data_IF_720347345336
#
_entry.id   IF_720347345336
#
_cell.length_a   1.000
_cell.length_b   1.000
_cell.length_c   1.000
_cell.angle_alpha   90.00
_cell.angle_beta   90.00
_cell.angle_gamma   90.00
#
_symmetry.space_group_name_H-M   'P 1'
#
loop_
_entity.id
_entity.type
_entity.pdbx_description
1 polymer ?
#
# COMPACT_ATOMS: atom_id res chain seq x y z
N UNK A 1 -12.74 7.81 -19.32
CA UNK A 1 -11.03 7.54 -18.72
C UNK A 1 -10.94 6.94 -17.61
N UNK A 2 -11.53 7.42 -16.63
CA UNK A 2 -10.72 6.30 -15.22
C UNK A 2 -11.07 5.34 -15.38
N UNK A 3 -12.53 4.47 -15.74
CA UNK A 3 -12.55 3.44 -16.26
C UNK A 3 -11.74 2.52 -16.93
N UNK A 4 -11.17 3.03 -18.26
CA UNK A 4 -10.17 2.44 -19.27
C UNK A 4 -8.46 2.07 -18.47
N UNK A 5 -8.44 3.38 -17.72
CA UNK A 5 -7.10 3.24 -16.57
C UNK A 5 -7.20 1.94 -16.00
N UNK A 6 -8.42 1.82 -15.33
CA UNK A 6 -8.94 0.56 -14.36
C UNK A 6 -8.33 -0.86 -14.98
N UNK A 7 -9.44 -0.72 -16.07
CA UNK A 7 -9.41 -1.98 -16.95
C UNK A 7 -7.55 -2.46 -17.68
N UNK A 8 -6.86 -1.35 -17.81
CA UNK A 8 -5.20 -1.27 -18.14
C UNK A 8 -4.69 -2.13 -16.92
N UNK A 9 -4.83 -1.79 -15.65
CA UNK A 9 -4.53 -2.14 -14.66
C UNK A 9 -5.15 -3.74 -14.62
N UNK A 10 -6.17 -3.72 -15.10
CA UNK A 10 -6.71 -5.38 -14.70
C UNK A 10 -6.23 -6.17 -15.47
N UNK A 11 -6.12 -5.56 -17.00
CA UNK A 11 -5.26 -6.57 -18.05
C UNK A 11 -3.98 -6.85 -17.83
N UNK A 12 -2.97 -5.94 -17.03
CA UNK A 12 -1.62 -6.23 -16.26
C UNK A 12 -1.54 -6.90 -15.10
N UNK A 13 -2.41 -7.71 -14.65
CA UNK A 13 -2.43 -8.52 -12.85
C UNK A 13 -1.60 -9.35 -12.76
N UNK A 14 -0.56 -10.00 -14.02
CA UNK A 14 0.72 -10.17 -13.82
C UNK A 14 1.66 -10.08 -13.21
N UNK A 15 1.61 -8.54 -13.67
CA UNK A 15 3.15 -7.44 -13.79
C UNK A 15 2.74 -6.68 -12.70
N UNK A 16 1.76 -6.51 -12.27
CA UNK A 16 0.97 -5.29 -11.00
C UNK A 16 0.41 -6.27 -9.87
N UNK A 17 1.16 -5.50 -9.11
CA UNK A 17 0.11 -5.36 -7.69
C UNK A 17 0.45 -4.36 -6.68
N UNK A 18 -1.08 -4.00 -6.37
CA UNK A 18 -1.74 -3.12 -5.31
C UNK A 18 -1.44 -3.45 -3.69
N UNK A 19 -0.75 -1.94 -3.64
CA UNK A 19 -0.69 -1.72 -2.14
C UNK A 19 -1.48 -0.48 -1.94
N UNK A 20 -2.48 0.02 -1.01
CA UNK A 20 -3.59 0.74 -0.05
C UNK A 20 -3.73 1.20 0.94
N UNK A 21 -3.52 1.81 1.71
CA UNK A 21 -3.73 2.21 3.07
C UNK A 21 -4.27 3.62 3.46
N UNK A 22 -5.95 2.90 3.91
CA UNK A 22 -7.33 3.62 4.40
C UNK A 22 -6.58 4.15 5.50
N UNK A 23 -6.43 5.29 6.36
CA UNK A 23 -6.17 5.73 7.92
C UNK A 23 -7.44 6.89 8.22
N UNK A 24 -8.17 6.39 9.03
CA UNK A 24 -8.84 7.20 9.99
C UNK A 24 -8.16 8.39 10.56
N UNK A 25 -8.03 9.25 10.24
CA UNK A 25 -7.69 10.51 11.01
C UNK A 25 -7.33 10.62 12.31
N UNK A 26 -8.66 10.25 12.99
CA UNK A 26 -9.19 10.31 14.74
C UNK A 26 -8.32 9.09 15.28
N UNK A 27 -8.34 8.05 14.60
CA UNK A 27 -7.60 7.04 15.16
C UNK A 27 -5.93 6.81 15.29
N UNK A 28 -5.26 7.41 13.77
CA UNK A 28 -4.00 8.02 14.00
C UNK A 28 -3.81 8.85 15.19
N UNK A 29 -4.16 9.84 15.22
CA UNK A 29 -3.42 10.72 16.77
C UNK A 29 -3.08 10.07 17.80
N UNK A 30 -1.99 10.47 18.03
CA UNK A 30 -1.32 11.65 17.90
C UNK A 30 -0.33 12.09 16.60
N UNK A 31 0.00 10.59 16.23
CA UNK A 31 0.75 10.16 15.01
C UNK A 31 0.17 10.81 13.51
N UNK A 32 0.91 11.56 12.92
CA UNK A 32 0.84 12.27 11.46
C UNK A 32 0.05 10.73 10.76
N UNK A 33 -0.86 11.05 9.70
CA UNK A 33 -1.39 9.94 8.78
C UNK A 33 -0.54 10.01 7.91
N UNK A 34 -0.23 10.65 7.27
CA UNK A 34 1.14 10.21 5.87
C UNK A 34 2.31 9.59 6.59
N UNK A 35 2.89 9.99 7.83
CA UNK A 35 4.00 9.02 8.27
C UNK A 35 3.71 7.98 8.41
N UNK A 36 2.46 7.28 9.18
CA UNK A 36 1.77 6.15 8.87
C UNK A 36 1.79 5.57 7.97
N UNK A 37 0.55 6.20 6.96
CA UNK A 37 0.74 5.90 5.82
C UNK A 37 1.88 5.45 5.10
N UNK A 38 2.88 5.82 5.07
CA UNK A 38 4.49 5.37 4.36
C UNK A 38 4.74 4.75 4.55
N UNK A 39 4.90 4.27 6.55
CA UNK A 39 5.48 3.63 7.02
C UNK A 39 4.57 1.98 6.52
N UNK A 40 3.36 2.21 6.48
CA UNK A 40 2.64 0.72 6.33
C UNK A 40 2.33 0.25 4.91
N UNK A 41 2.61 1.28 4.00
CA UNK A 41 3.00 0.93 2.55
C UNK A 41 4.25 0.71 2.37
N UNK A 42 5.53 0.95 2.73
CA UNK A 42 6.45 0.67 2.99
C UNK A 42 6.66 -0.69 3.46
N UNK A 43 6.21 -1.16 4.55
CA UNK A 43 6.45 -2.30 5.38
C UNK A 43 5.47 -3.48 4.55
N UNK A 44 4.37 -3.43 3.93
CA UNK A 44 3.77 -4.44 2.96
C UNK A 44 4.59 -4.41 2.07
N UNK A 45 4.72 -3.59 0.91
CA UNK A 45 5.61 -3.80 -0.13
C UNK A 45 7.44 -4.21 0.53
N UNK A 46 7.91 -4.26 1.51
CA UNK A 46 8.89 -5.11 1.69
C UNK A 46 8.45 -6.22 2.35
N UNK A 47 7.54 -6.67 2.71
CA UNK A 47 7.07 -7.91 3.02
C UNK A 47 6.42 -9.33 1.68
N UNK A 48 5.74 -8.29 0.85
CA UNK A 48 5.73 -8.89 -0.43
C UNK A 48 7.18 -8.93 -0.99
N UNK A 49 8.28 -8.26 -1.39
CA UNK A 49 9.27 -8.74 -1.93
C UNK A 49 10.53 -9.52 -0.80
N UNK A 50 9.89 -9.95 0.32
CA UNK A 50 10.77 -10.59 1.42
C UNK A 50 9.87 -11.97 0.91
N UNK A 51 8.90 -12.42 0.78
CA UNK A 51 7.98 -13.10 0.22
C UNK A 51 8.90 -13.97 -0.94
N UNK A 52 8.73 -13.19 -2.14
CA UNK A 52 9.14 -13.38 -3.32
C UNK A 52 10.51 -13.74 -3.52
N UNK A 53 11.37 -13.58 -2.67
CA UNK A 53 12.82 -13.37 -2.39
C UNK A 53 12.77 -15.04 -1.94
N UNK A 54 12.00 -15.24 -0.62
CA UNK A 54 11.81 -17.06 -0.26
C UNK A 54 11.35 -17.73 -1.20
N UNK A 55 10.65 -17.32 -1.90
CA UNK A 55 10.00 -18.29 -2.97
C UNK A 55 10.95 -18.38 -4.17
N UNK A 56 11.59 -17.38 -4.89
CA UNK A 56 13.38 -17.82 -5.30
C UNK A 56 14.17 -16.94 -5.06
N UNK A 57 15.16 -17.96 -4.30
CA UNK A 57 16.23 -17.51 -3.59
C UNK A 57 17.28 -16.95 -4.69
N UNK A 58 17.26 -17.27 -5.66
CA UNK A 58 18.32 -17.17 -6.45
C UNK A 58 17.72 -16.07 -7.72
N UNK A 59 16.83 -15.62 -7.29
CA UNK A 59 16.53 -14.70 -8.32
C UNK A 59 15.91 -13.21 -6.91
N UNK A 60 16.72 -12.71 -6.34
CA UNK A 60 16.33 -11.69 -5.38
C UNK A 60 15.76 -10.21 -5.82
N UNK A 61 14.65 -9.97 -4.89
CA UNK A 61 14.08 -8.85 -5.43
C UNK A 61 14.57 -7.39 -4.72
N UNK A 62 14.61 -6.53 -5.18
CA UNK A 62 14.46 -5.38 -4.17
C UNK A 62 13.72 -4.41 -5.17
N UNK A 63 13.05 -3.48 -3.57
CA UNK A 63 12.22 -2.41 -4.32
C UNK A 63 13.01 -0.92 -4.27
N UNK A 64 12.24 -0.62 -5.40
CA UNK A 64 12.56 1.12 -5.20
C UNK A 64 11.29 1.85 -5.28
N UNK A 65 11.43 3.10 -4.66
CA UNK A 65 9.76 3.72 -4.23
C UNK A 65 9.83 5.54 -5.10
N UNK A 66 9.12 5.25 -5.97
CA UNK A 66 8.86 6.92 -6.70
C UNK A 66 7.36 7.01 -6.51
N UNK A 67 7.91 8.45 -5.78
CA UNK A 67 6.60 9.10 -5.29
C UNK A 67 6.30 10.58 -5.95
N UNK A 68 4.88 11.13 -6.06
CA UNK A 68 4.92 12.45 -6.44
C UNK A 68 5.28 13.31 -5.77
N UNK A 69 5.79 14.80 -6.36
CA UNK A 69 6.53 15.39 -5.58
C UNK A 69 5.51 16.10 -4.39
N UNK A 70 5.76 16.48 -3.19
CA UNK A 70 5.28 17.18 -2.48
C UNK A 70 6.50 17.86 -1.59
N UNK A 71 5.55 18.78 -0.24
CA UNK A 71 6.39 19.34 0.66
C UNK A 71 6.69 18.71 1.37
N UNK A 72 6.23 16.94 1.57
CA UNK A 72 6.84 16.26 2.27
C UNK A 72 8.14 15.04 2.01
N UNK A 73 8.53 15.65 0.71
CA UNK A 73 9.79 14.76 0.24
C UNK A 73 10.47 14.56 1.24
N UNK A 74 11.88 15.52 1.85
CA UNK A 74 12.94 15.27 2.76
C UNK A 74 12.23 14.57 4.37
N UNK A 75 10.64 15.08 4.90
CA UNK A 75 10.70 13.76 5.63
C UNK A 75 10.54 12.53 5.72
N UNK A 76 9.99 12.09 4.27
CA UNK A 76 9.04 10.71 3.87
C UNK A 76 10.81 10.40 3.46
N UNK A 77 11.83 10.88 3.08
CA UNK A 77 13.23 10.29 2.70
C UNK A 77 13.92 10.12 4.02
N UNK A 78 14.07 11.21 4.97
CA UNK A 78 14.61 10.62 6.01
C UNK A 78 13.66 9.79 6.89
N UNK A 79 12.25 9.49 7.20
CA UNK A 79 11.69 8.08 7.19
C UNK A 79 12.39 6.80 7.03
N UNK A 80 12.52 7.00 5.11
CA UNK A 80 12.26 5.50 4.49
C UNK A 80 14.07 5.47 5.16
N UNK A 81 14.99 6.54 5.15
CA UNK A 81 16.63 5.72 5.90
C UNK A 81 16.28 5.20 7.11
N UNK A 82 15.86 5.91 7.91
CA UNK A 82 15.40 5.24 9.22
C UNK A 82 15.20 4.27 9.48
N UNK A 83 14.03 3.88 8.43
CA UNK A 83 13.50 2.17 8.23
C UNK A 83 14.62 1.33 7.98
N UNK A 84 15.24 1.60 6.97
CA UNK A 84 16.38 0.56 5.78
C UNK A 84 17.54 0.58 7.03
N UNK A 85 17.93 1.52 8.08
CA UNK A 85 19.01 1.64 8.67
C UNK A 85 18.81 1.01 10.52
N UNK A 86 17.61 1.63 11.43
CA UNK A 86 17.15 1.48 12.41
C UNK A 86 16.55 0.29 12.23
N UNK A 87 15.26 0.25 11.41
CA UNK A 87 14.13 -0.08 11.57
C UNK A 87 13.00 0.92 12.16
N UNK A 88 11.87 0.50 11.54
CA UNK A 88 10.27 0.76 12.07
C UNK A 88 9.91 -0.04 13.23
N UNK A 89 8.72 -0.09 13.75
CA UNK A 89 8.13 -0.65 14.25
C UNK A 89 8.01 -1.68 14.30
N UNK A 90 8.07 -2.18 12.79
CA UNK A 90 8.05 -3.33 12.03
C UNK A 90 9.28 -3.89 11.86
N UNK A 91 10.57 -3.55 12.36
CA UNK A 91 11.91 -3.99 12.29
C UNK A 91 12.53 -3.01 10.81
N UNK A 92 13.55 -3.78 10.58
CA UNK A 92 14.10 -2.90 8.87
C UNK A 92 13.58 -3.16 7.95
N UNK A 93 13.30 -2.68 6.65
CA UNK A 93 13.20 -2.54 5.20
C UNK A 93 14.05 -3.12 4.76
N UNK A 94 15.06 -4.49 4.65
CA UNK A 94 15.98 -4.84 3.76
C UNK A 94 15.78 -5.01 2.17
N UNK A 95 14.55 -5.11 1.94
CA UNK A 95 14.04 -5.11 0.31
C UNK A 95 14.41 -4.21 0.00
N UNK A 96 13.89 -2.55 0.85
CA UNK A 96 14.08 -1.50 -0.15
C UNK A 96 15.36 -0.84 -0.35
N UNK A 97 16.00 -0.64 -1.36
CA UNK A 97 17.04 -0.42 -1.87
C UNK A 97 17.44 1.39 -1.54
N UNK A 98 16.63 1.79 -1.96
CA UNK A 98 17.25 3.32 -1.79
C UNK A 98 16.22 4.59 -0.87
N UNK A 99 16.04 5.40 -0.60
CA UNK A 99 15.21 6.59 -0.32
C UNK A 99 14.20 7.16 -1.25
N UNK A 100 12.79 7.00 -1.21
CA UNK A 100 12.22 7.05 -2.04
C UNK A 100 12.69 8.36 -3.31
N UNK A 101 12.43 8.19 -4.52
CA UNK A 101 12.75 9.04 -5.76
C UNK A 101 11.53 9.98 -5.90
N UNK A 102 11.35 11.62 -5.77
CA UNK A 102 10.09 12.06 -6.18
C UNK A 102 10.00 12.76 -7.80
N UNK A 103 9.10 12.76 -8.57
CA UNK A 103 9.06 13.03 -9.92
C UNK A 103 7.61 13.64 -9.91
N UNK A 104 7.74 14.75 -10.99
CA UNK A 104 6.22 15.22 -11.20
C UNK A 104 5.60 14.56 -11.94
N UNK A 105 4.32 14.44 -11.34
CA UNK A 105 3.06 13.31 -11.39
C UNK A 105 2.80 13.60 -13.35
N UNK A 106 2.80 14.60 -13.70
CA UNK A 106 2.86 15.12 -15.01
C UNK A 106 3.80 14.09 -16.27
N UNK A 107 4.87 14.22 -15.71
CA UNK A 107 5.78 13.31 -16.75
C UNK A 107 5.50 11.58 -16.51
N UNK A 108 4.73 10.94 -15.10
CA UNK A 108 5.00 9.86 -14.94
C UNK A 108 3.81 9.54 -14.96
N UNK A 109 3.59 8.13 -15.61
CA UNK A 109 2.39 7.63 -15.85
C UNK A 109 2.25 6.63 -14.48
N UNK A 110 2.81 5.85 -14.10
CA UNK A 110 2.96 5.09 -13.45
C UNK A 110 2.07 5.85 -11.67
N UNK A 111 2.90 7.23 -11.51
CA UNK A 111 2.39 7.68 -10.44
C UNK A 111 0.62 8.39 -10.95
N UNK A 112 0.59 8.91 -11.80
CA UNK A 112 -0.90 8.83 -12.27
C UNK A 112 -1.70 7.54 -11.72
N UNK A 113 -1.31 6.70 -12.39
CA UNK A 113 -1.93 5.32 -12.14
C UNK A 113 -2.11 5.13 -10.44
N UNK A 114 -1.23 5.25 -9.86
CA UNK A 114 -1.25 5.56 -8.12
C UNK A 114 -1.89 6.29 -7.90
N UNK A 115 -2.64 7.31 -8.50
CA UNK A 115 -3.16 8.22 -7.60
C UNK A 115 -4.68 7.99 -8.12
N UNK A 116 -4.96 7.25 -9.17
CA UNK A 116 -6.15 6.26 -9.07
C UNK A 116 -6.69 5.22 -8.73
N UNK A 117 -5.80 4.85 -7.84
CA UNK A 117 -5.80 3.70 -7.04
C UNK A 117 -6.27 4.08 -5.40
N UNK A 118 -5.46 5.45 -5.51
CA UNK A 118 -5.33 6.31 -4.18
C UNK A 118 -6.97 7.21 -4.09
N UNK A 119 -7.40 7.39 -4.98
CA UNK A 119 -8.88 7.97 -5.58
C UNK A 119 -9.81 7.24 -5.21
N UNK A 120 -9.61 5.87 -6.17
CA UNK A 120 -10.22 4.62 -5.81
C UNK A 120 -10.62 4.36 -4.32
N UNK A 121 -9.56 4.66 -3.95
CA UNK A 121 -9.50 4.05 -1.97
C UNK A 121 -10.14 4.84 -1.34
N UNK A 122 -9.79 6.09 -1.39
CA UNK A 122 -10.67 7.36 -0.97
C UNK A 122 -11.87 7.59 -0.60
N UNK A 123 -12.91 7.38 -2.15
CA UNK A 123 -13.67 7.21 -2.36
C UNK A 123 -14.87 6.28 -1.81
N UNK A 124 -14.22 4.71 -1.36
CA UNK A 124 -14.46 3.31 -0.94
C UNK A 124 -14.35 3.32 0.54
N UNK A 125 -13.63 4.59 1.09
CA UNK A 125 -13.69 4.59 2.14
C UNK A 125 -14.45 5.75 2.97
N UNK A 126 -14.82 7.15 2.33
CA UNK A 126 -14.94 8.32 2.97
C UNK A 126 -16.37 8.39 2.43
N UNK A 127 -16.90 7.86 1.43
CA UNK A 127 -17.97 7.88 0.23
C UNK A 127 -19.06 6.83 0.20
N UNK A 128 -18.27 5.34 0.94
CA UNK A 128 -18.95 4.41 0.78
C UNK A 128 -19.11 3.50 -0.78
N UNK A 129 -18.39 4.84 -1.73
CA UNK A 129 -18.83 3.96 -3.35
C UNK A 129 -17.56 3.41 -3.75
N UNK A 130 -17.96 2.17 -3.77
CA UNK A 130 -16.99 0.87 -4.36
C UNK A 130 -16.69 0.74 -5.64
N UNK A 131 -17.50 1.66 -6.76
CA UNK A 131 -17.67 1.42 -8.02
C UNK A 131 -16.13 1.26 -9.00
N UNK A 132 -15.00 2.24 -8.43
CA UNK A 132 -14.14 2.00 -8.99
C UNK A 132 -13.03 1.00 -8.17
N UNK A 133 -13.25 1.01 -6.61
CA UNK A 133 -12.01 0.24 -5.94
C UNK A 133 -12.64 -1.28 -5.85
N UNK A 134 -13.96 -1.50 -6.15
CA UNK A 134 -13.97 -2.83 -6.50
C UNK A 134 -13.88 -4.25 -7.84
N UNK A 135 -13.31 -2.90 -8.78
CA UNK A 135 -12.43 -3.65 -9.95
C UNK A 135 -10.91 -3.49 -9.30
N UNK A 136 -10.09 -3.03 -8.26
CA UNK A 136 -9.14 -3.27 -8.03
C UNK A 136 -8.94 -4.15 -7.08
N UNK A 137 -9.98 -4.99 -6.41
CA UNK A 137 -9.46 -5.79 -4.96
C UNK A 137 -9.02 -7.06 -5.34
N UNK A 138 -8.91 -7.41 -6.65
CA UNK A 138 -7.92 -9.07 -7.52
C UNK A 138 -6.81 -8.96 -7.67
N UNK A 139 -5.95 -7.16 -7.74
CA UNK A 139 -5.08 -6.69 -7.88
C UNK A 139 -4.02 -6.55 -6.81
N UNK A 140 -4.82 -6.49 -5.42
CA UNK A 140 -4.35 -6.04 -3.90
C UNK A 140 -3.24 -7.67 -3.94
N UNK A 141 -1.90 -7.64 -3.03
CA UNK A 141 -1.53 -8.17 -2.68
C UNK A 141 -2.03 -9.43 -1.96
N UNK A 142 -2.30 -10.74 -1.57
CA UNK A 142 -3.24 -11.44 -1.64
C UNK A 142 -1.99 -12.51 -1.44
N UNK A 143 -2.24 -13.74 -0.56
CA UNK A 143 -1.93 -15.10 0.28
C UNK A 143 -2.90 -15.77 1.55
N UNK A 144 -3.15 -16.95 0.76
CA UNK A 144 -3.89 -17.79 1.43
C UNK A 144 -5.37 -16.99 1.94
N UNK A 145 -6.33 -16.30 0.76
CA UNK A 145 -7.25 -15.47 0.91
C UNK A 145 -7.11 -14.34 1.56
N UNK A 146 -5.87 -14.01 2.40
CA UNK A 146 -5.76 -12.69 3.27
C UNK A 146 -5.36 -11.93 2.05
N UNK A 147 -6.14 -10.43 2.45
CA UNK A 147 -5.61 -9.56 1.09
C UNK A 147 -4.34 -8.77 2.20
N UNK A 148 -2.70 -8.96 1.67
CA UNK A 148 -1.88 -8.39 2.53
C UNK A 148 -1.79 -6.62 1.37
N UNK A 149 -2.30 -6.74 0.73
CA UNK A 149 -2.02 -5.21 -0.14
C UNK A 149 -2.62 -3.94 0.46
N UNK A 150 -3.81 -4.35 1.30
CA UNK A 150 -4.99 -3.50 1.41
C UNK A 150 -4.91 -3.01 3.23
N UNK A 151 -4.83 -1.83 3.90
CA UNK A 151 -4.90 -2.09 4.92
C UNK A 151 -5.31 -0.88 5.39
N UNK A 152 -6.57 -0.84 6.15
CA UNK A 152 -7.60 0.06 7.03
C UNK A 152 -6.98 0.13 8.85
N UNK A 153 -6.58 1.37 8.64
CA UNK A 153 -6.19 1.68 9.78
C UNK A 153 -6.84 2.88 10.58
N UNK A 154 -7.96 2.30 11.59
CA UNK A 154 -8.95 2.17 11.96
C UNK A 154 -8.65 2.42 13.75
N UNK A 155 -10.34 2.58 14.75
CA UNK A 155 -10.37 2.19 15.86
C UNK A 155 -10.54 0.67 16.35
N UNK A 156 -10.21 0.39 17.23
CA UNK A 156 -10.38 -1.32 17.15
C UNK A 156 -11.33 -1.19 17.91
N UNK A 157 -12.34 -0.35 18.30
CA UNK A 157 -13.39 -0.45 18.60
C UNK A 157 -14.54 -0.65 17.47
N UNK A 158 -14.29 0.06 16.07
CA UNK A 158 -15.33 0.11 15.54
C UNK A 158 -15.21 -1.30 15.02
N UNK A 159 -16.53 -2.08 14.36
CA UNK A 159 -16.39 -3.25 13.51
C UNK A 159 -16.46 -2.58 12.20
N UNK A 160 -15.96 -3.23 11.36
CA UNK A 160 -15.87 -2.75 9.79
C UNK A 160 -15.56 -4.17 9.02
N UNK A 161 -16.40 -3.89 7.88
CA UNK A 161 -16.34 -5.20 7.29
C UNK A 161 -15.77 -4.60 5.16
N UNK A 162 -14.72 -3.91 5.42
CA UNK A 162 -13.99 -3.89 4.91
C UNK A 162 -13.59 -5.17 3.85
N UNK A 163 -13.24 -5.10 2.44
CA UNK A 163 -12.43 -6.33 1.88
C UNK A 163 -11.27 -6.34 2.91
N UNK A 164 -10.55 -5.60 3.83
CA UNK A 164 -9.39 -5.56 4.34
C UNK A 164 -9.75 -6.28 5.84
N UNK A 165 -10.56 -5.68 6.31
CA UNK A 165 -10.76 -6.50 7.37
C UNK A 165 -11.57 -7.51 7.82
N UNK A 166 -12.31 -8.24 6.93
CA UNK A 166 -12.75 -9.28 6.43
C UNK A 166 -11.78 -10.45 6.49
N UNK A 167 -11.12 -10.35 5.64
CA UNK A 167 -10.39 -11.31 4.94
C UNK A 167 -9.05 -11.64 6.40
N UNK A 168 -8.90 -10.67 7.14
CA UNK A 168 -8.14 -10.72 8.68
C UNK A 168 -9.02 -11.71 9.81
N UNK A 169 -10.31 -11.30 9.94
CA UNK A 169 -11.65 -11.81 10.51
C UNK A 169 -11.18 -13.32 10.56
N UNK A 170 -11.80 -13.66 8.99
CA UNK A 170 -12.24 -15.48 8.52
C UNK A 170 -10.64 -15.91 9.09
N UNK A 171 -9.40 -15.39 9.26
CA UNK A 171 -8.61 -16.24 9.31
C UNK A 171 -8.57 -16.57 11.60
N UNK A 172 -9.20 -15.62 11.81
CA UNK A 172 -9.60 -16.04 13.46
C UNK A 172 -9.78 -16.75 13.95
N UNK A 173 -11.44 -17.17 13.04
CA UNK A 173 -12.53 -18.11 13.38
C UNK A 173 -11.79 -19.56 12.76
N UNK A 174 -11.05 -19.85 11.97
CA UNK A 174 -10.22 -21.24 11.85
C UNK A 174 -9.23 -22.03 12.05
N UNK A 175 -8.79 -21.36 13.51
CA UNK A 175 -7.61 -21.83 14.30
C UNK A 175 -8.18 -22.29 15.34
#
# INVERSE_FOLDING_TARGET
MIQQALALLSANRGAIRLFAVAVDRAAASPRDPIELSFEEVCNRFNLYLARRNNENPNDSQRGLIVMDESKHEQPLQGLARQYRLRGSRWGQFRNLTEVPFFVDSRASRLVQLADLVAYATWRKYEHQDGRFFDQLVPLFDMQGGTIHGLFHYRSMADDCYCHACLSRNLRRSGG
#
